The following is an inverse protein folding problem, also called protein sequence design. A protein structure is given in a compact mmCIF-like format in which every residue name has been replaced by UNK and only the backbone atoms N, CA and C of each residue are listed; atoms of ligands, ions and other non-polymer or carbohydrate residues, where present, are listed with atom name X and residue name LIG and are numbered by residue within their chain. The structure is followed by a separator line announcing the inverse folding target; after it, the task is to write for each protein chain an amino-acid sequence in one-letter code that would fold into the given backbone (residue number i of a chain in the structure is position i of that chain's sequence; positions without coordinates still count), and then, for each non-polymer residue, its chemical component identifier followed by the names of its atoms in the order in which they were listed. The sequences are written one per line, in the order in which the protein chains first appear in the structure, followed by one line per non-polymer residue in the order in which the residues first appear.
data_IF_387386073857
#
_entry.id   IF_387386073857
#
_cell.length_a   1.000
_cell.length_b   1.000
_cell.length_c   1.000
_cell.angle_alpha   90.00
_cell.angle_beta   90.00
_cell.angle_gamma   90.00
#
_symmetry.space_group_name_H-M   'P 1'
#
loop_
_entity.id
_entity.type
_entity.pdbx_description
1 polymer ?
#
# COMPACT_ATOMS: atom_id res chain seq x y z
N UNK A 1 53.61 -36.68 -20.69
CA UNK A 1 53.52 -35.72 -19.68
C UNK A 1 53.52 -34.96 -19.28
N UNK A 2 53.30 -33.83 -19.33
CA UNK A 2 51.94 -33.20 -18.62
C UNK A 2 50.95 -32.31 -19.39
N UNK A 3 49.72 -31.93 -19.40
CA UNK A 3 48.60 -31.55 -19.83
C UNK A 3 48.66 -29.81 -19.04
N UNK A 4 48.04 -29.33 -20.36
CA UNK A 4 46.69 -28.14 -20.23
C UNK A 4 47.39 -27.04 -19.35
N UNK A 5 47.72 -25.94 -19.78
CA UNK A 5 47.44 -24.22 -18.88
C UNK A 5 46.50 -23.75 -19.62
N UNK A 6 44.97 -23.77 -19.50
CA UNK A 6 43.91 -22.73 -19.88
C UNK A 6 42.95 -22.57 -19.05
N UNK A 7 42.95 -22.03 -17.91
CA UNK A 7 41.39 -21.10 -17.89
C UNK A 7 41.23 -21.17 -16.20
N UNK A 8 42.04 -20.10 -15.92
CA UNK A 8 41.40 -18.61 -15.31
C UNK A 8 40.56 -17.42 -15.91
N UNK A 9 39.54 -17.20 -15.74
CA UNK A 9 38.46 -16.08 -15.24
C UNK A 9 37.43 -16.22 -15.89
N UNK A 10 36.07 -16.66 -14.91
CA UNK A 10 34.86 -16.26 -15.62
C UNK A 10 34.37 -16.11 -13.62
N UNK A 11 34.37 -14.98 -13.02
CA UNK A 11 33.70 -14.96 -11.61
C UNK A 11 33.47 -13.61 -11.48
N UNK A 12 32.77 -13.30 -12.39
CA UNK A 12 31.76 -12.01 -12.59
C UNK A 12 30.50 -12.09 -12.86
N UNK A 13 29.64 -13.30 -12.33
CA UNK A 13 27.90 -12.53 -12.17
C UNK A 13 27.34 -13.50 -11.23
N UNK A 14 27.18 -12.99 -10.23
CA UNK A 14 26.48 -13.55 -9.12
C UNK A 14 26.03 -12.14 -7.65
N UNK A 15 25.82 -11.02 -8.85
CA UNK A 15 24.91 -10.03 -7.47
C UNK A 15 23.97 -9.47 -8.44
N UNK A 16 23.10 -10.86 -8.47
CA UNK A 16 22.03 -9.53 -8.66
C UNK A 16 20.54 -10.42 -8.51
N UNK A 17 20.71 -11.40 -7.38
CA UNK A 17 19.20 -12.28 -6.71
C UNK A 17 18.65 -11.56 -5.41
N UNK A 18 19.62 -10.45 -4.83
CA UNK A 18 19.22 -10.35 -3.42
C UNK A 18 17.40 -9.70 -3.56
N UNK A 19 17.10 -8.80 -4.23
CA UNK A 19 16.17 -7.72 -4.19
C UNK A 19 14.79 -8.47 -4.37
N UNK A 20 14.59 -9.76 -5.10
CA UNK A 20 13.44 -10.73 -5.38
C UNK A 20 12.97 -11.10 -4.07
N UNK A 21 13.54 -11.24 -2.61
CA UNK A 21 13.33 -12.21 -1.29
C UNK A 21 12.27 -11.45 -0.43
N UNK A 22 11.97 -10.34 -1.10
CA UNK A 22 11.71 -9.20 -0.06
C UNK A 22 10.28 -9.10 0.27
N UNK A 23 10.00 -9.73 -1.06
CA UNK A 23 7.80 -9.11 -0.83
C UNK A 23 7.03 -10.41 -0.18
N UNK A 24 6.01 -10.46 0.54
CA UNK A 24 5.19 -10.89 0.66
C UNK A 24 3.96 -10.48 0.32
N UNK A 25 2.84 -11.54 -0.41
CA UNK A 25 1.64 -11.12 -0.26
C UNK A 25 0.81 -11.99 0.41
N UNK A 26 -0.01 -11.57 1.20
CA UNK A 26 -0.76 -12.58 2.03
C UNK A 26 -2.28 -12.11 2.36
N UNK A 27 -3.55 -13.11 2.28
CA UNK A 27 -4.68 -12.12 2.70
C UNK A 27 -4.87 -13.09 4.34
N UNK A 28 -5.15 -11.71 5.13
CA UNK A 28 -5.09 -12.14 6.52
C UNK A 28 -6.43 -12.60 6.81
N UNK A 29 -7.08 -13.88 7.62
CA UNK A 29 -8.49 -14.21 7.82
C UNK A 29 -8.91 -13.22 9.11
N UNK A 30 -8.27 -12.30 9.78
CA UNK A 30 -8.76 -11.43 10.72
C UNK A 30 -9.03 -10.28 9.57
N UNK A 31 -8.32 -9.80 8.95
CA UNK A 31 -8.38 -8.78 7.61
C UNK A 31 -9.57 -8.91 6.82
N UNK A 32 -9.45 -10.06 6.06
CA UNK A 32 -10.53 -10.89 5.00
C UNK A 32 -12.46 -10.68 6.26
N UNK A 33 -12.27 -11.28 7.51
CA UNK A 33 -13.31 -11.14 8.56
C UNK A 33 -13.91 -10.03 8.52
N UNK A 34 -13.32 -8.63 8.96
CA UNK A 34 -13.72 -7.52 9.22
C UNK A 34 -14.03 -6.78 7.77
N UNK A 35 -13.55 -7.12 6.58
CA UNK A 35 -13.89 -6.71 5.20
C UNK A 35 -15.25 -7.23 5.20
N UNK A 36 -15.14 -8.49 5.02
CA UNK A 36 -16.75 -9.35 4.96
C UNK A 36 -18.06 -8.16 5.67
N UNK A 37 -17.70 -8.24 7.02
CA UNK A 37 -18.40 -7.20 7.80
C UNK A 37 -18.83 -6.37 8.14
N UNK A 38 -18.20 -5.17 7.23
CA UNK A 38 -18.00 -3.74 6.62
C UNK A 38 -18.58 -3.88 5.45
N UNK A 39 -18.41 -4.83 4.12
CA UNK A 39 -19.31 -5.34 3.19
C UNK A 39 -20.48 -5.45 3.80
N UNK A 40 -20.99 -6.11 4.22
CA UNK A 40 -22.39 -6.60 4.60
C UNK A 40 -23.15 -5.37 4.83
N UNK A 41 -22.61 -4.86 6.23
CA UNK A 41 -22.74 -3.47 6.63
C UNK A 41 -23.54 -2.52 5.77
N UNK A 42 -22.19 -1.97 5.31
CA UNK A 42 -22.44 -1.05 4.10
C UNK A 42 -23.28 -1.15 2.51
N UNK A 43 -23.54 -2.45 2.58
CA UNK A 43 -23.72 -2.55 0.46
C UNK A 43 -25.20 -2.07 0.65
N UNK A 44 -25.92 -1.58 1.32
CA UNK A 44 -27.18 -0.62 0.34
C UNK A 44 -26.83 0.53 0.70
N UNK A 45 -25.21 1.42 1.21
CA UNK A 45 -25.29 2.21 1.31
C UNK A 45 -23.78 3.16 0.43
N UNK A 46 -23.58 2.27 0.28
CA UNK A 46 -22.25 2.81 -1.05
C UNK A 46 -22.17 2.56 -2.48
N UNK A 47 -21.95 3.32 -2.69
CA UNK A 47 -22.15 3.23 -4.44
C UNK A 47 -21.34 2.09 -4.86
N UNK A 48 -19.95 2.17 -4.31
CA UNK A 48 -18.98 1.12 -5.03
C UNK A 48 -18.99 0.24 -4.11
N UNK A 49 -19.38 -0.82 -5.00
CA UNK A 49 -19.49 -2.25 -4.81
C UNK A 49 -17.88 -3.22 -4.72
N UNK A 50 -17.87 -4.12 -4.39
CA UNK A 50 -16.91 -4.86 -4.48
C UNK A 50 -17.02 -5.44 -6.53
N UNK A 51 -15.52 -5.47 -6.70
CA UNK A 51 -15.19 -5.69 -8.04
C UNK A 51 -15.75 -7.44 -8.35
N UNK A 52 -16.76 -7.70 -9.71
CA UNK A 52 -17.72 -8.71 -9.56
C UNK A 52 -16.37 -9.80 -9.73
N UNK A 53 -16.31 -10.90 -9.28
CA UNK A 53 -15.77 -12.32 -9.34
C UNK A 53 -16.51 -13.40 -8.41
N UNK A 54 -15.98 -14.35 -8.94
CA UNK A 54 -16.19 -15.66 -8.88
C UNK A 54 -16.30 -15.75 -7.00
N UNK A 55 -15.28 -14.91 -6.58
CA UNK A 55 -15.32 -15.02 -5.01
C UNK A 55 -16.33 -14.15 -4.53
N UNK A 56 -16.45 -13.21 -5.33
CA UNK A 56 -17.93 -12.38 -5.09
C UNK A 56 -19.70 -13.02 -5.66
N UNK A 57 -19.55 -13.50 -6.02
CA UNK A 57 -20.59 -14.26 -6.09
C UNK A 57 -20.40 -15.54 -4.74
N UNK A 58 -19.43 -15.75 -4.44
CA UNK A 58 -19.93 -17.02 -3.30
C UNK A 58 -20.20 -16.25 -2.05
N UNK A 59 -19.66 -15.07 -1.89
CA UNK A 59 -19.59 -14.05 -0.65
C UNK A 59 -21.05 -13.51 -0.47
N UNK A 60 -22.02 -13.09 -2.07
CA UNK A 60 -23.57 -13.15 -1.80
C UNK A 60 -24.29 -14.25 -1.84
N UNK A 61 -23.93 -15.61 -2.28
CA UNK A 61 -24.55 -16.95 -2.17
C UNK A 61 -24.77 -17.23 -0.57
N UNK A 62 -23.45 -17.30 -0.02
CA UNK A 62 -23.06 -17.57 1.81
C UNK A 62 -23.95 -16.36 2.54
N UNK A 63 -23.74 -15.14 2.49
CA UNK A 63 -24.26 -14.21 3.39
C UNK A 63 -25.71 -13.78 3.12
N UNK A 64 -26.51 -13.55 2.01
CA UNK A 64 -27.20 -13.46 1.69
C UNK A 64 -28.28 -13.40 2.90
N UNK A 65 -28.67 -14.68 3.56
CA UNK A 65 -29.26 -14.86 4.38
C UNK A 65 -29.18 -14.30 5.83
N UNK A 66 -28.07 -14.08 5.96
CA UNK A 66 -27.86 -12.93 7.17
C UNK A 66 -27.76 -11.36 7.15
N UNK A 67 -27.92 -10.93 5.89
CA UNK A 67 -28.05 -9.52 5.46
C UNK A 67 -29.06 -8.56 6.61
N UNK A 68 -29.97 -9.13 7.45
CA UNK A 68 -30.46 -8.36 8.40
C UNK A 68 -29.91 -8.80 9.84
N UNK A 69 -28.63 -9.11 10.03
CA UNK A 69 -28.02 -10.35 11.24
C UNK A 69 -28.35 -8.49 12.21
N UNK A 70 -28.86 -8.78 13.51
CA UNK A 70 -28.55 -7.56 14.27
C UNK A 70 -27.39 -6.94 14.32
N UNK A 71 -25.96 -7.25 14.74
CA UNK A 71 -24.98 -6.50 14.42
C UNK A 71 -24.74 -5.70 12.85
N UNK A 72 -25.09 -5.76 12.21
CA UNK A 72 -24.81 -5.65 10.83
C UNK A 72 -25.85 -4.42 10.97
N UNK A 73 -27.50 -4.51 11.64
CA UNK A 73 -28.12 -3.06 11.91
C UNK A 73 -27.48 -2.59 12.75
N UNK A 74 -26.95 -2.93 13.97
CA UNK A 74 -26.62 -1.69 14.93
C UNK A 74 -25.01 -0.60 13.90
N UNK A 75 -24.50 -1.57 13.22
CA UNK A 75 -23.53 -0.69 13.06
C UNK A 75 -24.38 0.41 11.40
N UNK A 76 -25.06 -0.24 10.75
CA UNK A 76 -25.79 0.67 10.17
C UNK A 76 -26.62 1.54 10.97
N UNK A 77 -26.78 1.68 12.15
CA UNK A 77 -27.55 2.60 12.54
C UNK A 77 -26.52 3.46 13.57
N UNK A 78 -25.51 3.59 13.52
CA UNK A 78 -24.70 4.47 13.91
C UNK A 78 -24.69 5.61 13.19
N UNK A 79 -24.60 7.14 14.24
CA UNK A 79 -23.87 8.04 13.67
C UNK A 79 -22.75 8.43 12.75
N UNK A 80 -21.87 7.51 13.17
CA UNK A 80 -20.43 8.07 12.43
C UNK A 80 -19.90 6.79 11.76
N UNK A 81 -19.96 6.34 10.49
CA UNK A 81 -19.19 5.30 9.70
C UNK A 81 -17.64 5.15 10.01
N UNK A 82 -17.32 3.94 9.76
CA UNK A 82 -15.79 3.63 9.53
C UNK A 82 -15.54 3.60 7.70
N UNK A 83 -14.39 3.40 7.27
CA UNK A 83 -13.67 3.61 6.24
C UNK A 83 -13.30 2.40 5.79
N UNK A 84 -13.32 1.92 4.31
CA UNK A 84 -12.27 1.10 3.74
C UNK A 84 -10.79 0.72 4.53
N UNK A 85 -10.49 1.19 5.41
CA UNK A 85 -9.60 1.22 5.98
C UNK A 85 -9.72 -0.03 7.42
N UNK A 86 -11.15 0.22 7.84
CA UNK A 86 -11.54 -0.83 9.08
C UNK A 86 -10.63 -2.07 9.41
N UNK A 87 -10.57 -2.56 7.81
CA UNK A 87 -10.44 -4.14 7.92
C UNK A 87 -8.68 -4.23 8.27
N UNK A 88 -8.32 -3.10 8.38
CA UNK A 88 -6.77 -2.93 9.38
C UNK A 88 -6.55 -3.37 10.81
N UNK A 89 -7.65 -3.44 11.26
CA UNK A 89 -7.79 -3.87 12.81
C UNK A 89 -7.55 -5.45 13.41
N UNK A 90 -8.02 -6.18 12.13
CA UNK A 90 -7.38 -7.41 12.00
C UNK A 90 -6.17 -8.00 12.74
N UNK A 91 -5.07 -7.03 12.35
CA UNK A 91 -3.65 -7.17 12.61
C UNK A 91 -3.88 -6.85 13.63
N UNK A 92 -4.49 -5.83 14.69
CA UNK A 92 -4.21 -5.64 16.33
C UNK A 92 -5.09 -7.04 17.33
N UNK A 93 -5.40 -8.18 16.13
CA UNK A 93 -6.20 -9.04 17.27
C UNK A 93 -5.50 -10.03 17.29
N UNK A 94 -6.18 -11.22 18.13
CA UNK A 94 -5.88 -12.56 18.39
C UNK A 94 -5.78 -13.11 17.01
N UNK A 95 -4.69 -14.17 17.13
CA UNK A 95 -5.27 -15.06 15.70
C UNK A 95 -5.97 -15.88 15.85
N UNK A 96 -6.77 -15.85 16.90
CA UNK A 96 -8.20 -17.50 16.98
C UNK A 96 -9.40 -16.35 17.51
N UNK A 97 -10.82 -16.78 17.20
CA UNK A 97 -11.96 -16.58 17.83
C UNK A 97 -11.72 -16.99 19.13
N UNK A 98 -12.72 -16.55 20.14
CA UNK A 98 -13.03 -15.11 20.16
C UNK A 98 -11.54 -14.18 20.02
N UNK A 99 -12.28 -13.23 18.90
CA UNK A 99 -11.07 -12.02 18.71
C UNK A 99 -11.23 -11.29 20.02
N UNK A 100 -9.84 -10.97 20.01
CA UNK A 100 -9.37 -9.66 21.57
C UNK A 100 -8.30 -8.77 21.11
N UNK A 101 -7.53 -7.69 21.49
CA UNK A 101 -6.63 -7.08 21.19
C UNK A 101 -5.50 -7.94 21.70
N UNK A 102 -4.28 -8.02 20.60
CA UNK A 102 -3.26 -8.84 20.78
C UNK A 102 -1.90 -7.59 20.66
N UNK A 103 -2.31 -6.77 20.19
CA UNK A 103 -1.14 -5.48 20.02
C UNK A 103 -2.54 -4.19 20.50
N UNK A 104 -1.66 -3.57 21.52
CA UNK A 104 -2.30 -2.19 21.76
C UNK A 104 -2.93 -1.02 20.56
N UNK A 105 -4.21 -1.15 20.43
CA UNK A 105 -4.60 -0.31 19.13
C UNK A 105 -4.47 0.89 19.13
N UNK A 106 -3.21 1.62 18.22
CA UNK A 106 -2.97 2.94 18.58
C UNK A 106 -3.37 3.56 16.88
N UNK A 107 -4.56 3.02 16.25
CA UNK A 107 -5.22 3.29 14.78
C UNK A 107 -5.90 4.42 15.49
N UNK A 108 -6.69 5.21 14.02
CA UNK A 108 -8.22 5.61 13.53
C UNK A 108 -8.98 5.14 12.88
N UNK A 109 -8.88 4.20 12.28
CA UNK A 109 -9.23 3.64 11.76
C UNK A 109 -10.46 3.21 12.00
N UNK A 110 -11.24 2.74 13.13
CA UNK A 110 -12.28 2.55 14.06
C UNK A 110 -12.55 3.85 14.70
N UNK A 111 -13.72 4.87 14.15
CA UNK A 111 -14.40 5.74 14.39
C UNK A 111 -15.85 5.90 14.64
N UNK A 112 -16.59 4.73 14.65
CA UNK A 112 -17.65 4.70 14.82
C UNK A 112 -18.31 4.10 16.35
N UNK A 113 -17.50 4.01 16.75
CA UNK A 113 -17.27 3.11 18.33
C UNK A 113 -16.39 2.94 19.05
N UNK A 114 -16.34 2.22 20.08
CA UNK A 114 -15.08 2.07 21.11
C UNK A 114 -15.30 0.67 20.45
N UNK A 115 -13.45 0.37 20.88
CA UNK A 115 -13.08 -0.79 20.82
C UNK A 115 -13.96 -2.62 21.17
N UNK A 116 -13.87 -2.19 22.49
CA UNK A 116 -14.99 -3.03 22.55
C UNK A 116 -16.24 -3.24 22.66
N UNK A 117 -17.42 -2.72 22.49
CA UNK A 117 -18.71 -2.69 21.65
C UNK A 117 -18.38 -2.99 20.30
N UNK A 118 -17.58 -2.55 19.40
CA UNK A 118 -17.24 -2.92 18.32
C UNK A 118 -16.84 -4.64 18.13
N UNK A 119 -15.94 -5.08 19.16
CA UNK A 119 -15.29 -6.25 19.26
C UNK A 119 -16.20 -7.18 19.45
N UNK A 120 -17.63 -6.80 20.52
CA UNK A 120 -18.07 -7.43 20.90
C UNK A 120 -19.68 -8.09 19.96
N UNK A 121 -19.74 -6.74 19.18
CA UNK A 121 -20.45 -7.35 18.26
C UNK A 121 -19.67 -8.03 16.79
N UNK A 122 -18.64 -7.62 16.39
CA UNK A 122 -17.95 -8.04 15.67
C UNK A 122 -18.07 -9.57 15.62
N UNK A 123 -17.60 -10.15 17.29
CA UNK A 123 -17.31 -11.62 17.15
C UNK A 123 -18.56 -12.43 17.39
N UNK A 124 -19.83 -11.64 17.54
CA UNK A 124 -21.24 -12.29 17.53
C UNK A 124 -21.51 -12.65 16.09
N UNK A 125 -21.13 -11.19 14.99
CA UNK A 125 -20.90 -11.61 13.90
C UNK A 125 -20.44 -12.50 13.19
N UNK A 126 -19.25 -12.87 13.59
CA UNK A 126 -18.41 -14.17 13.35
C UNK A 126 -18.80 -15.28 13.09
N UNK A 127 -19.07 -15.75 14.66
CA UNK A 127 -19.59 -16.69 14.92
C UNK A 127 -21.48 -17.12 14.20
N UNK A 128 -22.14 -16.24 14.30
CA UNK A 128 -23.14 -16.16 13.59
C UNK A 128 -23.74 -16.39 12.09
N UNK A 129 -23.23 -15.39 11.53
CA UNK A 129 -22.86 -15.75 10.12
C UNK A 129 -22.28 -16.78 9.78
N UNK A 130 -21.54 -17.52 10.61
CA UNK A 130 -20.32 -18.44 9.81
C UNK A 130 -19.15 -18.26 9.16
N UNK A 131 -18.50 -17.38 9.44
CA UNK A 131 -17.74 -16.37 8.80
C UNK A 131 -16.38 -17.25 8.59
N UNK A 132 -15.77 -17.69 9.96
CA UNK A 132 -14.80 -18.57 9.48
C UNK A 132 -14.90 -20.17 8.93
N UNK A 133 -16.22 -20.53 8.75
CA UNK A 133 -16.49 -21.16 7.54
C UNK A 133 -16.29 -21.09 6.00
N UNK A 134 -16.59 -20.04 6.03
CA UNK A 134 -16.40 -19.37 3.94
C UNK A 134 -15.00 -18.62 4.23
N UNK A 135 -14.18 -18.28 5.38
CA UNK A 135 -12.71 -18.49 5.12
C UNK A 135 -11.90 -19.10 4.96
N UNK A 136 -12.27 -20.69 5.66
CA UNK A 136 -11.99 -22.53 5.99
C UNK A 136 -11.63 -22.72 3.97
N UNK A 137 -13.23 -22.41 3.53
CA UNK A 137 -13.39 -22.82 2.21
C UNK A 137 -12.47 -22.53 1.01
N UNK A 138 -12.22 -21.20 1.13
CA UNK A 138 -11.54 -20.04 0.19
C UNK A 138 -10.12 -20.37 -0.17
N UNK A 139 -9.41 -20.76 1.19
CA UNK A 139 -8.11 -20.98 1.76
C UNK A 139 -7.21 -21.58 0.43
N UNK A 140 -7.67 -22.12 -0.24
CA UNK A 140 -7.27 -22.56 -1.83
C UNK A 140 -6.78 -21.42 -2.41
N UNK A 141 -8.27 -20.71 -3.04
CA UNK A 141 -8.25 -19.82 -3.53
C UNK A 141 -7.24 -18.21 -3.23
N UNK A 142 -7.45 -18.14 -1.80
CA UNK A 142 -6.56 -17.35 -1.34
C UNK A 142 -5.05 -17.97 -1.76
N UNK A 143 -4.20 -18.31 -1.71
CA UNK A 143 -2.94 -18.94 -2.02
C UNK A 143 -2.97 -18.65 -3.63
N UNK A 144 -3.73 -19.34 -4.47
CA UNK A 144 -3.76 -18.54 -5.69
C UNK A 144 -3.56 -17.41 -6.20
N UNK A 145 -4.28 -16.89 -5.64
CA UNK A 145 -4.60 -15.27 -5.38
C UNK A 145 -3.02 -14.38 -5.13
N UNK A 146 -2.46 -14.72 -4.28
CA UNK A 146 -1.23 -14.33 -3.30
C UNK A 146 -0.28 -14.60 -4.31
N UNK A 147 0.07 -16.12 -4.46
CA UNK A 147 0.55 -16.45 -5.57
C UNK A 147 1.02 -16.00 -7.19
N UNK A 148 -0.01 -15.81 -7.47
CA UNK A 148 -0.31 -14.59 -8.83
C UNK A 148 -0.06 -13.69 -8.55
N UNK A 149 -0.56 -12.81 -7.00
CA UNK A 149 0.03 -11.54 -7.57
C UNK A 149 1.46 -11.54 -7.08
N UNK A 150 2.17 -12.25 -6.24
CA UNK A 150 3.71 -11.85 -5.78
C UNK A 150 4.33 -12.24 -7.34
N UNK A 151 3.74 -13.28 -8.18
CA UNK A 151 4.02 -13.45 -9.25
C UNK A 151 4.41 -12.07 -10.47
N UNK A 152 2.99 -11.57 -10.58
CA UNK A 152 3.02 -10.30 -10.95
C UNK A 152 3.98 -9.40 -10.89
N UNK A 153 4.02 -9.32 -9.31
CA UNK A 153 5.43 -7.92 -8.57
C UNK A 153 6.60 -8.82 -9.22
N UNK A 154 7.18 -9.82 -9.34
CA UNK A 154 7.66 -9.94 -9.97
C UNK A 154 8.27 -10.38 -11.11
N UNK A 155 7.31 -10.45 -11.76
CA UNK A 155 7.42 -10.41 -13.52
C UNK A 155 7.18 -9.04 -14.22
N UNK A 156 6.63 -8.55 -13.45
CA UNK A 156 6.72 -7.03 -13.64
C UNK A 156 8.27 -5.91 -13.48
N UNK A 157 9.18 -6.44 -12.55
CA UNK A 157 10.99 -6.31 -12.32
C UNK A 157 10.54 -4.80 -11.66
N UNK A 158 9.54 -4.65 -10.85
CA UNK A 158 8.94 -3.19 -10.38
C UNK A 158 9.95 -3.24 -9.16
N UNK A 159 10.37 -3.63 -8.54
CA UNK A 159 11.23 -3.99 -7.30
C UNK A 159 12.88 -3.44 -7.58
N UNK A 160 13.39 -4.32 -8.99
CA UNK A 160 14.12 -4.03 -9.44
C UNK A 160 14.48 -2.48 -10.27
N UNK A 161 13.42 -2.03 -10.43
CA UNK A 161 13.46 -0.50 -11.15
C UNK A 161 13.52 0.03 -9.82
N UNK A 162 12.69 0.58 -9.04
CA UNK A 162 12.76 1.06 -7.81
C UNK A 162 14.24 0.90 -7.33
N UNK A 163 14.82 0.09 -6.98
CA UNK A 163 16.17 -0.33 -6.27
C UNK A 163 17.18 0.75 -7.36
N UNK A 164 17.41 -0.20 -8.77
CA UNK A 164 17.56 1.01 -9.41
C UNK A 164 18.02 1.87 -9.57
N UNK A 165 16.74 2.89 -9.54
CA UNK A 165 16.39 4.10 -9.38
C UNK A 165 17.28 4.95 -7.80
N UNK A 166 17.34 4.73 -7.03
CA UNK A 166 17.33 5.11 -5.86
C UNK A 166 18.86 4.76 -5.38
N UNK A 167 19.35 3.52 -5.85
CA UNK A 167 20.80 2.58 -5.89
C UNK A 167 21.41 3.01 -4.48
N UNK A 168 20.25 2.92 -3.28
CA UNK A 168 20.58 2.71 -2.42
C UNK A 168 20.02 1.13 -1.55
N UNK A 169 20.98 0.64 -0.78
CA UNK A 169 20.25 -0.94 -0.27
C UNK A 169 19.00 -0.62 0.59
N UNK A 170 17.96 -1.33 0.65
CA UNK A 170 17.02 -1.82 1.00
C UNK A 170 17.11 -2.63 1.80
N UNK A 171 16.77 -2.90 3.49
CA UNK A 171 16.98 -3.91 4.21
C UNK A 171 15.46 -4.25 4.43
N UNK A 172 14.23 -3.82 4.16
CA UNK A 172 13.13 -3.66 4.42
C UNK A 172 12.29 -5.27 4.04
N UNK A 173 11.61 -5.62 4.70
CA UNK A 173 10.25 -6.75 4.19
C UNK A 173 9.16 -6.07 3.87
N UNK A 174 8.70 -6.24 2.46
CA UNK A 174 7.38 -5.43 1.81
C UNK A 174 6.59 -6.65 2.24
N UNK A 175 5.28 -6.15 3.30
CA UNK A 175 4.51 -7.17 3.27
C UNK A 175 2.72 -6.45 2.61
N UNK A 176 2.41 -7.05 1.96
CA UNK A 176 1.12 -6.75 1.19
C UNK A 176 -0.05 -7.80 1.89
N UNK A 177 -1.08 -6.91 1.86
CA UNK A 177 -2.33 -7.70 2.32
C UNK A 177 -3.57 -7.28 1.49
N UNK A 178 -3.40 -8.29 0.36
CA UNK A 178 -4.50 -8.36 -0.78
C UNK A 178 -6.07 -8.54 0.44
N UNK A 179 -6.96 -7.45 -0.44
CA UNK A 179 -7.83 -7.11 -0.18
C UNK A 179 -9.29 -7.60 -1.09
N UNK A 180 -10.08 -8.57 -1.10
CA UNK A 180 -10.33 -8.69 -2.34
C UNK A 180 -11.72 -8.50 -2.32
N UNK A 181 -12.74 -7.87 -1.29
CA UNK A 181 -13.80 -7.33 -1.28
C UNK A 181 -13.91 -5.65 -1.41
N UNK A 182 -12.49 -4.94 -0.97
CA UNK A 182 -12.60 -3.50 -1.08
C UNK A 182 -12.10 -3.38 -2.27
N UNK A 183 -12.82 -2.50 -3.19
CA UNK A 183 -12.82 -1.45 -4.16
C UNK A 183 -12.39 -0.11 -4.08
N UNK A 184 -12.22 0.28 -2.74
CA UNK A 184 -12.24 1.74 -2.29
C UNK A 184 -11.07 2.53 -2.26
N UNK A 185 -10.09 1.36 -1.76
CA UNK A 185 -8.55 2.26 -2.14
C UNK A 185 -7.61 1.69 -1.63
N UNK A 186 -6.31 1.70 -1.10
CA UNK A 186 -5.28 1.14 -0.88
C UNK A 186 -4.76 1.85 0.16
N UNK A 187 -3.95 1.20 1.54
CA UNK A 187 -3.51 1.79 2.28
C UNK A 187 -1.77 1.38 2.96
N UNK A 188 -1.54 2.35 3.20
CA UNK A 188 -0.40 2.57 4.08
C UNK A 188 -1.03 1.75 5.63
N UNK A 189 -0.18 0.58 6.04
CA UNK A 189 -0.35 0.34 7.40
C UNK A 189 0.86 0.18 8.72
N UNK A 190 0.81 1.35 9.69
CA UNK A 190 1.46 1.48 10.55
C UNK A 190 0.90 0.75 11.80
N UNK A 191 1.79 0.17 12.30
CA UNK A 191 1.59 -0.81 13.45
C UNK A 191 3.00 -1.00 14.30
N UNK A 192 3.12 -0.30 15.83
CA UNK A 192 4.08 -0.37 16.43
C UNK A 192 3.83 -1.35 17.55
N UNK A 193 4.04 -2.13 16.94
CA UNK A 193 4.52 -3.42 16.99
C UNK A 193 6.39 -4.18 17.11
N UNK A 194 6.78 -4.78 17.62
CA UNK A 194 8.53 -5.19 17.98
C UNK A 194 8.68 -5.90 16.68
N UNK A 195 7.45 -7.41 16.43
CA UNK A 195 7.49 -7.89 15.16
C UNK A 195 7.37 -7.53 13.77
N UNK A 196 7.11 -6.11 13.83
CA UNK A 196 6.81 -5.50 12.41
C UNK A 196 7.40 -4.53 12.23
N UNK A 197 8.84 -4.20 13.42
CA UNK A 197 9.90 -3.23 12.88
C UNK A 197 10.83 -3.65 11.56
N UNK A 198 11.07 -2.86 10.89
CA UNK A 198 11.68 -2.77 9.47
C UNK A 198 10.85 -3.43 8.25
N UNK A 199 9.59 -3.69 8.58
CA UNK A 199 8.38 -4.44 7.24
C UNK A 199 7.68 -2.82 6.81
N UNK A 200 7.11 -2.52 5.87
CA UNK A 200 6.56 -1.68 4.68
C UNK A 200 5.61 -2.74 4.68
N UNK A 201 4.56 -2.30 5.57
CA UNK A 201 3.11 -2.70 5.96
C UNK A 201 2.37 -1.85 4.68
N UNK A 202 1.49 -2.82 3.92
CA UNK A 202 0.32 -1.60 3.62
C UNK A 202 -1.01 -2.79 2.40
N UNK A 203 -1.97 -2.21 2.79
CA UNK A 203 -3.30 -3.43 1.81
C UNK A 203 -3.99 -2.81 0.58
N UNK A 204 -3.56 -3.82 -0.28
CA UNK A 204 -4.40 -3.28 -1.72
C UNK A 204 -5.52 -3.46 -1.95
N UNK A 205 -6.21 -2.89 -2.68
CA UNK A 205 -7.69 -3.17 -3.02
C UNK A 205 -7.83 -3.69 -4.14
N UNK A 206 -8.87 -4.85 -4.77
CA UNK A 206 -8.98 -5.72 -5.71
C UNK A 206 -10.20 -4.33 -6.49
N UNK A 207 -9.17 -3.78 -7.51
CA UNK A 207 -9.84 -2.74 -8.25
C UNK A 207 -10.02 -3.13 -9.82
N UNK A 208 -11.17 -2.89 -10.05
CA UNK A 208 -11.88 -2.99 -11.38
C UNK A 208 -10.70 -2.89 -12.50
N UNK A 209 -10.53 -3.68 -13.23
CA UNK A 209 -9.35 -3.52 -14.55
C UNK A 209 -10.58 -3.48 -15.79
N UNK A 210 -10.32 -1.77 -16.04
CA UNK A 210 -11.18 -1.38 -17.28
C UNK A 210 -11.02 -1.71 -18.46
N UNK A 211 -9.90 -2.65 -18.90
CA UNK A 211 -10.10 -2.84 -20.11
C UNK A 211 -10.38 -4.67 -20.04
N UNK A 212 -10.81 -5.00 -18.76
CA UNK A 212 -11.08 -6.70 -18.88
C UNK A 212 -12.74 -6.73 -18.38
N UNK A 213 -13.70 -7.29 -19.01
CA UNK A 213 -15.20 -7.64 -19.05
C UNK A 213 -15.28 -8.78 -17.32
N UNK A 214 -15.24 -8.19 -16.23
CA UNK A 214 -15.31 -9.06 -15.08
C UNK A 214 -16.89 -9.23 -14.82
N UNK A 215 -16.87 -10.44 -14.59
CA UNK A 215 -18.14 -10.83 -13.97
C UNK A 215 -18.49 -11.99 -12.50
N UNK A 216 -19.04 -11.81 -12.29
CA UNK A 216 -19.71 -13.10 -10.78
C UNK A 216 -19.40 -14.32 -11.56
N UNK A 217 -18.46 -14.64 -12.76
CA UNK A 217 -17.99 -16.04 -13.20
C UNK A 217 -16.42 -15.93 -13.35
N UNK A 218 -15.51 -15.11 -13.12
CA UNK A 218 -14.57 -14.51 -13.44
C UNK A 218 -13.97 -14.72 -11.89
N UNK A 219 -12.56 -15.79 -11.96
CA UNK A 219 -11.87 -16.44 -11.42
C UNK A 219 -10.90 -15.11 -11.07
N UNK A 220 -10.46 -14.24 -9.61
CA UNK A 220 -10.15 -13.51 -8.94
C UNK A 220 -8.77 -13.42 -9.24
N UNK A 221 -8.14 -12.28 -10.67
CA UNK A 221 -6.85 -12.12 -10.75
C UNK A 221 -6.03 -10.74 -10.19
N UNK A 222 -5.63 -10.95 -8.86
CA UNK A 222 -5.01 -9.91 -8.34
C UNK A 222 -4.10 -9.18 -8.82
N UNK A 223 -3.86 -8.37 -9.61
CA UNK A 223 -2.72 -7.55 -10.31
C UNK A 223 -2.35 -6.35 -9.45
N UNK A 224 -1.30 -6.18 -8.83
CA UNK A 224 -1.23 -5.14 -7.83
C UNK A 224 -0.79 -4.08 -9.08
N UNK A 225 -1.19 -2.76 -8.54
CA UNK A 225 -0.41 -1.10 -9.82
C UNK A 225 0.57 -1.38 -9.30
N UNK A 226 1.23 -1.39 -10.22
CA UNK A 226 2.61 -0.90 -9.98
C UNK A 226 3.21 0.68 -9.29
N UNK A 227 2.18 1.61 -9.67
CA UNK A 227 2.37 2.82 -9.15
C UNK A 227 2.11 3.29 -7.56
N UNK A 228 1.67 2.12 -7.01
CA UNK A 228 1.17 1.99 -5.78
C UNK A 228 2.23 1.05 -4.84
N UNK A 229 2.40 -0.39 -5.59
CA UNK A 229 3.81 -0.92 -5.47
C UNK A 229 4.93 0.07 -5.43
N UNK A 230 5.23 0.96 -6.18
CA UNK A 230 6.64 1.83 -6.45
C UNK A 230 6.68 2.93 -5.45
N UNK A 231 5.32 3.70 -4.88
CA UNK A 231 5.06 4.41 -3.63
C UNK A 231 5.32 3.84 -2.76
N UNK A 232 4.75 2.86 -2.18
CA UNK A 232 5.03 2.15 -0.88
C UNK A 232 6.36 2.14 -0.08
N UNK A 233 6.92 1.35 -1.84
CA UNK A 233 8.48 0.76 -1.72
C UNK A 233 9.39 2.20 -1.34
N UNK A 234 8.54 3.27 -2.40
CA UNK A 234 9.84 4.01 -1.84
C UNK A 234 9.93 5.08 -0.73
N UNK A 235 8.83 5.43 0.20
CA UNK A 235 9.28 5.31 1.67
C UNK A 235 10.19 4.65 2.46
N UNK A 236 10.38 3.47 2.10
CA UNK A 236 12.22 2.77 2.55
C UNK A 236 12.87 3.25 2.15
N UNK A 237 13.04 4.01 1.15
CA UNK A 237 14.22 4.50 0.81
C UNK A 237 14.22 6.23 0.71
N UNK A 238 13.73 6.83 1.30
CA UNK A 238 13.86 7.86 1.52
C UNK A 238 13.58 8.49 3.00
N UNK A 239 13.04 7.34 3.92
CA UNK A 239 12.87 7.42 5.17
C UNK A 239 13.52 8.42 6.11
N UNK A 240 15.31 8.40 5.68
CA UNK A 240 16.09 9.25 6.38
C UNK A 240 16.19 10.85 6.19
N UNK A 241 15.81 11.06 4.70
CA UNK A 241 15.41 12.34 4.30
C UNK A 241 14.69 13.61 4.81
N UNK A 242 13.35 13.52 5.61
CA UNK A 242 13.36 14.84 6.83
C UNK A 242 14.06 14.54 8.06
N UNK A 243 13.99 13.26 8.34
CA UNK A 243 14.88 13.38 9.84
C UNK A 243 16.31 13.98 9.47
N UNK A 244 16.81 13.66 8.76
CA UNK A 244 18.59 14.34 8.60
C UNK A 244 18.46 15.87 7.95
N UNK A 245 17.13 16.38 7.51
CA UNK A 245 16.96 17.77 7.02
C UNK A 245 16.31 18.74 7.95
N UNK A 246 15.71 17.70 9.54
CA UNK A 246 14.13 18.36 10.34
C UNK A 246 14.76 20.22 10.39
N UNK A 247 16.07 20.53 11.16
CA UNK A 247 16.08 21.56 11.35
C UNK A 247 15.50 23.04 10.23
N UNK A 248 16.07 22.19 8.58
CA UNK A 248 16.45 23.37 7.18
C UNK A 248 14.70 22.92 7.39
N UNK A 249 14.31 22.31 7.18
CA UNK A 249 12.81 21.39 6.50
C UNK A 249 11.40 22.47 7.53
N UNK A 250 11.73 21.92 8.95
CA UNK A 250 10.85 22.93 9.85
C UNK A 250 11.03 24.51 9.26
N UNK A 251 11.57 25.16 8.93
CA UNK A 251 12.12 26.56 8.87
C UNK A 251 10.96 26.80 6.83
N UNK A 252 10.91 26.00 6.77
CA UNK A 252 9.61 25.73 5.48
C UNK A 252 8.58 24.79 5.22
N UNK A 253 8.12 24.35 6.19
CA UNK A 253 7.02 23.72 6.57
C UNK A 253 5.81 24.61 6.01
N UNK A 254 5.75 25.29 5.84
CA UNK A 254 4.48 26.52 5.62
C UNK A 254 4.10 25.90 4.43
N UNK A 255 5.16 25.64 3.61
CA UNK A 255 5.14 25.24 1.76
C UNK A 255 4.06 24.29 1.48
N UNK A 256 4.31 23.40 2.84
CA UNK A 256 4.00 21.81 2.54
C UNK A 256 2.33 21.78 3.39
N UNK A 257 2.10 22.64 3.93
CA UNK A 257 0.31 23.25 4.68
C UNK A 257 -0.57 23.77 3.75
N UNK A 258 -0.32 24.10 2.33
CA UNK A 258 -1.44 24.85 1.73
C UNK A 258 -1.42 23.93 0.43
N UNK A 259 -2.51 22.92 -0.21
CA UNK A 259 -2.68 22.21 -1.07
C UNK A 259 -2.91 23.32 -2.44
N UNK A 260 -2.24 22.48 -3.65
CA UNK A 260 -2.54 23.18 -4.80
C UNK A 260 -4.04 23.85 -5.20
N UNK A 261 -5.22 23.55 -4.38
CA UNK A 261 -6.37 23.87 -4.05
C UNK A 261 -6.51 25.29 -3.57
N UNK A 262 -5.19 25.63 -2.91
CA UNK A 262 -5.36 26.82 -1.38
C UNK A 262 -6.05 26.19 -0.31
N UNK A 263 -6.68 24.80 0.23
CA UNK A 263 -7.04 24.28 1.35
C UNK A 263 -5.77 24.29 2.12
N UNK A 264 -5.74 24.64 3.03
CA UNK A 264 -4.77 25.06 4.55
C UNK A 264 -5.01 23.35 5.27
N UNK A 265 -3.85 22.73 5.27
CA UNK A 265 -3.79 21.94 6.25
C UNK A 265 -3.28 22.03 8.00
N UNK A 266 -3.73 21.33 8.62
CA UNK A 266 -2.88 21.26 10.07
C UNK A 266 -1.55 21.15 10.54
N UNK A 267 -0.78 21.98 11.02
CA UNK A 267 0.15 22.00 11.30
C UNK A 267 0.84 20.75 11.39
N UNK A 268 0.40 19.77 11.88
CA UNK A 268 1.51 18.60 12.28
C UNK A 268 1.43 17.67 10.41
N UNK A 269 0.73 18.19 9.71
CA UNK A 269 0.85 17.26 9.10
C UNK A 269 2.04 17.50 7.85
N UNK A 270 2.70 18.84 7.82
CA UNK A 270 3.87 19.22 7.58
C UNK A 270 4.64 18.12 6.81
N UNK A 271 5.14 17.02 7.91
CA UNK A 271 5.74 16.02 7.09
C UNK A 271 5.48 15.00 6.39
N UNK A 272 4.35 14.91 6.87
CA UNK A 272 3.66 13.29 5.84
C UNK A 272 3.24 14.03 4.76
N UNK A 273 3.10 15.67 4.52
CA UNK A 273 2.62 16.26 2.84
C UNK A 273 3.85 16.19 2.46
N UNK A 274 5.09 16.60 2.94
CA UNK A 274 6.84 16.51 2.56
C UNK A 274 7.17 15.32 1.89
N UNK A 275 6.44 14.13 2.77
CA UNK A 275 7.54 12.98 2.45
C UNK A 275 6.40 12.46 1.18
N UNK A 276 5.02 12.67 1.43
CA UNK A 276 4.32 12.38 0.19
C UNK A 276 4.50 12.88 -1.01
N UNK A 277 5.32 14.14 -0.95
CA UNK A 277 5.26 14.84 -2.13
C UNK A 277 6.81 14.38 -2.92
N UNK A 278 7.81 14.13 -2.10
CA UNK A 278 9.31 13.59 -2.92
C UNK A 278 8.58 12.23 -3.30
N UNK A 279 8.40 11.47 -2.22
CA UNK A 279 8.06 9.63 -2.59
C UNK A 279 6.70 9.94 -4.21
N UNK A 280 6.26 10.82 -4.52
CA UNK A 280 5.22 11.07 -5.34
C UNK A 280 6.46 11.24 -6.32
N UNK A 281 7.12 12.25 -6.21
CA UNK A 281 7.79 12.61 -7.44
C UNK A 281 8.52 11.56 -8.06
N UNK A 282 9.20 11.12 -6.96
CA UNK A 282 10.24 9.76 -7.60
C UNK A 282 9.16 8.99 -8.63
N UNK A 283 7.99 8.72 -7.97
CA UNK A 283 7.48 7.55 -8.35
C UNK A 283 6.84 7.97 -9.81
N UNK A 284 6.96 9.32 -10.13
CA UNK A 284 6.89 9.79 -11.48
C UNK A 284 7.57 9.53 -12.45
N UNK A 285 8.68 9.59 -12.06
CA UNK A 285 10.34 9.49 -12.62
C UNK A 285 10.42 7.76 -12.99
N UNK A 286 10.24 7.65 -11.62
CA UNK A 286 10.53 5.79 -11.94
C UNK A 286 9.11 5.47 -13.07
N UNK A 287 8.24 5.52 -13.08
CA UNK A 287 7.38 5.56 -14.42
C UNK A 287 7.79 5.91 -15.56
N UNK A 288 8.03 6.99 -15.20
CA UNK A 288 8.99 7.87 -17.06
C UNK A 288 10.16 6.86 -17.61
N UNK A 289 10.69 6.39 -16.47
CA UNK A 289 12.13 5.60 -17.25
C UNK A 289 11.59 4.08 -17.44
N UNK A 290 10.20 3.60 -16.99
CA UNK A 290 9.93 2.61 -17.47
C UNK A 290 8.87 2.32 -18.33
N UNK A 291 8.07 3.11 -18.37
CA UNK A 291 7.07 3.18 -19.83
C UNK A 291 6.77 4.24 -20.24
N UNK A 292 8.14 5.33 -20.65
CA UNK A 292 7.82 6.38 -20.83
C UNK A 292 7.24 7.74 -20.79
N UNK A 293 7.86 8.91 -20.96
CA UNK A 293 7.39 10.20 -20.32
C UNK A 293 6.23 10.34 -20.53
N UNK A 294 5.28 9.45 -21.10
CA UNK A 294 3.59 10.04 -21.38
C UNK A 294 3.89 9.26 -20.15
N UNK A 295 3.77 8.35 -19.53
CA UNK A 295 3.03 8.23 -18.39
C UNK A 295 3.74 8.71 -16.78
N UNK A 296 5.09 9.83 -16.88
CA UNK A 296 5.70 10.41 -15.89
C UNK A 296 4.91 11.61 -15.99
N UNK A 297 4.44 12.50 -17.46
CA UNK A 297 3.70 13.16 -17.62
C UNK A 297 1.83 13.17 -17.22
N UNK A 298 1.41 12.24 -17.30
CA UNK A 298 0.28 11.72 -16.36
C UNK A 298 0.16 11.42 -14.91
N UNK A 299 1.21 11.24 -14.18
CA UNK A 299 1.38 11.12 -13.11
C UNK A 299 1.70 12.29 -12.37
N UNK A 300 2.60 13.36 -13.04
CA UNK A 300 2.35 15.14 -13.04
C UNK A 300 1.17 15.73 -12.89
N UNK A 301 0.56 15.04 -14.05
CA UNK A 301 -1.06 16.40 -13.84
C UNK A 301 -1.63 15.46 -12.74
N UNK A 302 -1.84 13.74 -12.44
CA UNK A 302 -2.55 13.71 -11.43
C UNK A 302 -2.42 14.06 -9.74
N UNK A 303 -0.75 14.48 -9.94
CA UNK A 303 -0.45 14.62 -8.84
C UNK A 303 -0.72 16.36 -8.54
N UNK A 304 -0.30 16.95 -9.13
CA UNK A 304 -0.55 18.34 -9.05
C UNK A 304 -1.86 19.05 -8.61
N UNK A 305 -2.87 17.81 -9.02
CA UNK A 305 -4.59 18.50 -8.34
C UNK A 305 -4.55 18.65 -7.10
N UNK A 306 -3.27 18.05 -6.06
CA UNK A 306 -3.05 18.18 -4.71
C UNK A 306 -1.57 18.68 -4.39
N UNK A 307 -0.91 18.28 -5.06
CA UNK A 307 0.81 18.98 -4.34
C UNK A 307 1.23 20.15 -5.63
N UNK A 308 1.09 21.15 -4.30
CA UNK A 308 1.11 22.70 -4.97
C UNK A 308 2.60 22.83 -6.19
N UNK A 309 3.63 22.13 -5.41
CA UNK A 309 4.66 22.19 -5.80
C UNK A 309 5.79 21.40 -6.69
N UNK A 310 4.20 20.56 -6.94
CA UNK A 310 5.06 18.99 -7.56
C UNK A 310 5.38 18.83 -8.87
N UNK A 311 5.13 19.83 -9.93
CA UNK A 311 5.44 19.97 -11.10
C UNK A 311 7.04 20.76 -11.12
N UNK A 312 7.34 21.31 -10.12
CA UNK A 312 8.86 21.95 -10.02
C UNK A 312 9.39 21.24 -9.75
N UNK A 313 9.19 20.67 -8.76
CA UNK A 313 10.41 19.52 -8.15
C UNK A 313 10.50 18.51 -9.20
N UNK A 314 9.08 17.73 -9.88
CA UNK A 314 9.58 16.72 -10.86
C UNK A 314 10.56 17.32 -11.92
N UNK A 315 10.26 18.76 -12.37
CA UNK A 315 11.33 19.00 -12.79
C UNK A 315 12.57 19.32 -12.82
N UNK A 316 12.81 19.64 -11.33
CA UNK A 316 14.14 19.47 -10.69
C UNK A 316 14.63 17.87 -10.95
N UNK A 317 13.93 17.52 -10.65
CA UNK A 317 14.58 15.58 -10.15
C UNK A 317 15.22 15.29 -11.57
N UNK A 318 14.63 16.24 -12.68
CA UNK A 318 15.75 16.01 -14.44
C UNK A 318 16.80 15.84 -13.46
N UNK A 319 17.35 16.78 -12.69
CA UNK A 319 19.10 16.80 -12.36
C UNK A 319 20.06 15.44 -11.70
N UNK A 320 18.73 15.10 -10.89
CA UNK A 320 19.17 13.10 -10.44
C UNK A 320 18.85 12.46 -11.81
N UNK A 321 18.46 12.12 -12.22
CA UNK A 321 18.07 10.96 -13.54
C UNK A 321 18.64 11.65 -14.92
N UNK A 322 19.13 12.44 -14.85
CA UNK A 322 20.36 12.87 -16.01
C UNK A 322 21.72 12.60 -15.70
N UNK A 323 22.01 12.89 -14.45
CA UNK A 323 23.12 13.17 -14.08
C UNK A 323 23.92 11.23 -13.25
N UNK A 324 22.83 10.82 -13.06
CA UNK A 324 22.93 9.34 -12.72
C UNK A 324 24.45 9.05 -12.14
N UNK A 325 25.67 9.44 -12.67
CA UNK A 325 27.05 8.81 -12.43
C UNK A 325 27.67 10.05 -11.61
N UNK A 326 27.10 11.39 -11.80
CA UNK A 326 27.25 12.09 -10.55
C UNK A 326 27.01 11.56 -8.91
N UNK A 327 26.33 11.00 -8.59
CA UNK A 327 25.44 10.63 -7.52
C UNK A 327 25.06 9.27 -7.36
N UNK A 328 26.14 8.16 -6.44
CA UNK A 328 25.99 6.69 -6.33
C UNK A 328 24.83 6.55 -5.61
N UNK A 329 24.22 7.42 -5.58
CA UNK A 329 22.93 7.02 -4.67
C UNK A 329 21.46 8.26 -4.25
N UNK A 330 20.30 8.05 -4.39
CA UNK A 330 19.71 9.44 -4.01
C UNK A 330 20.04 9.89 -2.55
N UNK A 331 20.82 9.47 -1.51
CA UNK A 331 21.21 10.15 -0.01
C UNK A 331 22.23 10.98 -0.37
N UNK A 332 23.03 11.04 -1.48
CA UNK A 332 23.95 12.10 -2.37
C UNK A 332 23.55 12.84 -3.08
N UNK A 333 21.99 12.73 -3.28
CA UNK A 333 21.26 13.94 -3.71
C UNK A 333 20.29 14.53 -3.08
N UNK A 334 21.04 14.28 -1.89
CA UNK A 334 19.43 14.89 -0.46
C UNK A 334 19.76 16.44 -0.42
N UNK A 335 21.39 16.46 -0.39
CA UNK A 335 21.80 18.31 -0.55
C UNK A 335 21.15 18.84 -1.46
N UNK A 336 21.16 18.82 -2.68
CA UNK A 336 20.29 19.44 -3.99
C UNK A 336 18.98 19.56 -3.73
N UNK A 337 18.12 18.84 -3.34
CA UNK A 337 16.49 18.64 -2.91
C UNK A 337 16.66 19.69 -1.49
N UNK A 338 17.25 19.59 -1.00
CA UNK A 338 17.28 20.52 -0.01
C UNK A 338 17.57 21.72 0.09
N UNK A 339 18.91 22.12 -0.70
CA UNK A 339 19.03 23.78 -1.67
C UNK A 339 17.76 23.79 -2.49
N UNK A 340 17.23 22.64 -3.05
CA UNK A 340 16.04 23.20 -4.22
C UNK A 340 14.74 24.19 -3.26
N UNK A 341 14.23 23.07 -2.49
CA UNK A 341 13.37 23.19 -1.74
C UNK A 341 13.61 24.61 -0.32
N UNK A 342 14.43 25.19 -0.07
CA UNK A 342 14.79 26.94 0.35
C UNK A 342 14.46 27.69 -0.64
N UNK A 343 14.74 27.32 -1.85
CA UNK A 343 14.60 28.65 -3.50
C UNK A 343 12.72 28.64 -3.09
N UNK A 344 12.28 27.68 -3.04
CA UNK A 344 10.53 27.50 -3.31
C UNK A 344 9.68 28.54 -2.39
N UNK A 345 9.14 29.57 -2.97
CA UNK A 345 8.45 30.52 -2.21
C UNK A 345 6.47 30.26 -2.58
#
# INVERSE_FOLDING_TARGET
MIKAFLTTLFLTFFVQLFAQRNVQVKIDGRIEAITIFYTLATRDTLDKKPTPSSYYKDFNAHFEKYKNHKTLNWYRNLETWDSYDLSIIGLFLTNQYPFKLEIPYTGHQLRSSDMTTFLANFNEFYKDCKVEKFIKTHKQEYIKITNFAKKSITESNVLNDVQKFYNKPSNGEILIFADILNNLGNNAIEINDGKLIGKKIFKLAYLQDKNVLQTNETEVKFIPLSNVVIHEVSHLYLNDFIPKYKERLSRKKDLFLTTAKNEVLKETQWKNELDELIVRVCVSKILGEKYGFERELQEVENQSKHFKYFKELNLFFNKYTQNRNKYKNITEFYPEIMNYIETLK
#
